data_IF_694068324850
#
_entry.id   IF_694068324850
#
_cell.length_a   1.000
_cell.length_b   1.000
_cell.length_c   1.000
_cell.angle_alpha   90.00
_cell.angle_beta   90.00
_cell.angle_gamma   90.00
#
_symmetry.space_group_name_H-M   'P 1'
#
loop_
_entity.id
_entity.type
_entity.pdbx_description
1 polymer ?
#
# COMPACT_ATOMS: atom_id res chain seq x y z
N UNK A 1 3.50 57.73 -47.12
CA UNK A 1 2.59 57.68 -45.81
C UNK A 1 1.85 56.48 -45.94
N UNK A 2 1.19 56.29 -46.73
CA UNK A 2 0.26 54.84 -47.12
C UNK A 2 1.64 53.31 -47.03
N UNK A 3 2.83 53.36 -47.78
CA UNK A 3 3.73 52.71 -47.67
C UNK A 3 4.68 52.32 -46.53
N UNK A 4 4.46 53.16 -45.53
CA UNK A 4 4.81 52.79 -43.91
C UNK A 4 3.53 52.17 -43.51
N UNK A 5 2.26 52.74 -43.52
CA UNK A 5 1.30 51.87 -42.73
C UNK A 5 1.19 50.19 -43.21
N UNK A 6 1.63 49.98 -44.90
CA UNK A 6 1.48 48.91 -44.89
C UNK A 6 2.87 47.95 -44.28
N UNK A 7 3.84 48.32 -44.10
CA UNK A 7 4.82 48.00 -43.95
C UNK A 7 4.85 47.35 -42.36
N UNK A 8 3.87 48.44 -41.36
CA UNK A 8 3.94 48.14 -40.28
C UNK A 8 2.66 46.78 -40.45
N UNK A 9 1.54 46.97 -41.00
CA UNK A 9 0.80 46.28 -40.97
C UNK A 9 0.94 44.51 -41.10
N UNK A 10 2.03 44.69 -42.30
CA UNK A 10 2.89 43.12 -42.65
C UNK A 10 3.68 42.36 -41.45
N UNK A 11 4.14 43.13 -40.34
CA UNK A 11 4.78 42.90 -39.32
C UNK A 11 4.20 42.41 -38.42
N UNK A 12 2.80 43.18 -38.43
CA UNK A 12 1.96 42.66 -37.10
C UNK A 12 1.78 41.04 -37.50
N UNK A 13 1.57 40.60 -38.49
CA UNK A 13 1.19 39.25 -38.75
C UNK A 13 2.03 37.97 -38.78
N UNK A 14 3.48 38.94 -38.36
CA UNK A 14 4.04 38.05 -37.56
C UNK A 14 4.58 37.48 -36.55
N UNK A 15 3.76 37.86 -35.62
CA UNK A 15 3.81 37.72 -33.96
C UNK A 15 3.43 35.82 -33.90
N UNK A 16 4.51 35.25 -33.56
CA UNK A 16 4.10 34.01 -33.26
C UNK A 16 2.89 33.80 -32.05
N UNK A 17 1.57 33.21 -32.72
CA UNK A 17 0.53 32.91 -31.60
C UNK A 17 1.50 31.42 -30.31
N UNK A 18 1.86 32.42 -29.24
CA UNK A 18 2.33 32.05 -27.52
C UNK A 18 1.27 30.80 -27.98
N UNK A 19 1.31 29.33 -28.34
CA UNK A 19 0.37 28.54 -27.76
C UNK A 19 1.71 28.09 -26.46
N UNK A 20 1.12 28.42 -24.85
CA UNK A 20 0.99 27.92 -23.99
C UNK A 20 1.03 26.28 -23.77
N UNK A 21 1.85 26.00 -24.04
CA UNK A 21 2.75 24.65 -23.86
C UNK A 21 1.73 24.11 -22.45
N UNK A 22 0.72 23.34 -22.38
CA UNK A 22 0.21 22.86 -21.31
C UNK A 22 0.88 22.09 -20.69
N UNK A 23 2.24 22.17 -20.00
CA UNK A 23 3.02 21.33 -19.27
C UNK A 23 2.17 21.32 -17.90
N UNK A 24 1.64 19.60 -17.78
CA UNK A 24 1.45 18.99 -16.89
C UNK A 24 2.22 18.58 -16.27
N UNK A 25 3.01 19.81 -15.51
CA UNK A 25 3.60 19.07 -14.08
C UNK A 25 2.91 18.35 -12.88
N UNK A 26 3.36 17.18 -13.29
CA UNK A 26 2.78 16.07 -11.80
C UNK A 26 3.67 16.25 -10.87
N UNK A 27 3.44 17.91 -10.44
CA UNK A 27 4.05 17.92 -8.93
C UNK A 27 3.66 17.29 -7.49
N UNK A 28 2.90 16.22 -7.59
CA UNK A 28 2.24 15.35 -6.64
C UNK A 28 1.86 13.81 -7.17
N UNK A 29 3.20 13.10 -7.54
CA UNK A 29 3.42 11.59 -6.74
C UNK A 29 3.57 11.77 -5.20
N UNK A 30 2.59 11.83 -4.70
CA UNK A 30 2.60 10.80 -2.72
C UNK A 30 1.00 10.16 -3.57
N UNK A 31 1.41 8.42 -3.44
CA UNK A 31 1.80 7.97 -2.24
C UNK A 31 2.52 6.40 -2.44
N UNK A 32 3.84 6.73 -1.68
CA UNK A 32 4.16 5.45 -2.13
C UNK A 32 3.58 4.35 -1.23
N UNK A 33 3.30 3.44 -1.71
CA UNK A 33 1.97 2.78 -1.22
C UNK A 33 2.75 1.99 0.51
N UNK A 34 1.60 2.16 1.26
CA UNK A 34 1.36 2.18 3.16
C UNK A 34 2.42 1.24 3.39
N UNK A 35 3.50 1.19 4.42
CA UNK A 35 3.82 -0.17 4.90
C UNK A 35 3.23 -0.72 6.06
N UNK A 36 2.96 -2.27 5.71
CA UNK A 36 2.03 -2.83 6.69
C UNK A 36 2.50 -3.98 6.97
N UNK A 37 2.26 -4.61 7.82
CA UNK A 37 3.18 -6.18 8.15
C UNK A 37 1.83 -7.11 8.38
N UNK A 38 1.97 -8.41 7.78
CA UNK A 38 0.75 -9.13 7.69
C UNK A 38 1.56 -10.46 8.27
N UNK A 39 1.17 -10.86 9.78
CA UNK A 39 1.81 -11.93 10.08
C UNK A 39 1.31 -12.95 9.52
N UNK A 40 2.06 -14.32 9.15
CA UNK A 40 1.25 -15.42 9.27
C UNK A 40 0.17 -15.91 10.13
N UNK A 41 -1.05 -16.15 9.89
CA UNK A 41 -2.23 -16.45 10.31
C UNK A 41 -1.75 -17.25 11.49
N UNK A 42 -1.83 -17.84 13.15
CA UNK A 42 -1.26 -18.87 13.77
C UNK A 42 -2.83 -19.92 13.42
N UNK A 43 -2.58 -21.21 13.05
CA UNK A 43 -3.16 -22.30 13.29
C UNK A 43 -3.62 -22.87 15.11
N UNK A 44 -4.93 -22.68 15.14
CA UNK A 44 -5.05 -23.13 16.40
C UNK A 44 -5.67 -24.38 16.29
N UNK A 45 -5.86 -25.47 16.03
CA UNK A 45 -6.57 -26.88 15.29
C UNK A 45 -5.11 -27.76 15.04
N UNK A 46 -5.87 -28.62 14.42
CA UNK A 46 -4.57 -29.96 14.81
C UNK A 46 -3.62 -29.99 13.42
N UNK A 47 -2.03 -29.80 14.09
CA UNK A 47 -1.10 -29.44 13.57
C UNK A 47 -1.28 -30.59 11.62
N UNK A 48 -1.58 -31.73 12.21
CA UNK A 48 -1.54 -33.00 11.24
C UNK A 48 -2.55 -32.61 10.53
N UNK A 49 -3.11 -31.91 10.46
CA UNK A 49 -4.43 -31.43 9.46
C UNK A 49 -4.81 -29.34 9.16
N UNK A 50 -3.81 -28.65 9.18
CA UNK A 50 -3.94 -27.48 8.95
C UNK A 50 -4.52 -26.97 7.56
N UNK A 51 -5.39 -25.68 7.46
CA UNK A 51 -6.06 -25.47 6.42
C UNK A 51 -5.49 -25.58 5.12
N UNK A 52 -6.03 -25.45 3.96
CA UNK A 52 -5.72 -25.56 2.33
C UNK A 52 -4.82 -24.53 1.90
N UNK A 53 -5.56 -23.01 2.72
CA UNK A 53 -4.61 -21.55 2.58
C UNK A 53 -4.27 -21.48 3.62
N UNK A 54 -3.10 -20.50 3.26
CA UNK A 54 -2.47 -19.44 4.75
C UNK A 54 -3.17 -18.31 4.50
N UNK A 55 -4.24 -17.73 5.28
CA UNK A 55 -4.79 -16.76 5.59
C UNK A 55 -4.12 -15.08 5.35
N UNK A 56 -3.12 -15.49 6.22
CA UNK A 56 -2.04 -14.01 6.10
C UNK A 56 -1.37 -13.63 5.00
N UNK A 57 -1.06 -15.18 4.34
CA UNK A 57 -0.62 -15.10 2.86
C UNK A 57 -1.26 -14.07 1.89
N UNK A 58 -2.93 -15.07 1.76
CA UNK A 58 -3.82 -14.14 1.15
C UNK A 58 -3.84 -12.54 1.24
N UNK A 59 -4.53 -12.16 2.46
CA UNK A 59 -4.21 -10.88 2.96
C UNK A 59 -2.86 -10.01 2.13
N UNK A 60 -1.99 -10.91 2.51
CA UNK A 60 -0.84 -9.97 1.52
C UNK A 60 -0.43 -9.69 0.68
N UNK A 61 -0.92 -10.80 -0.16
CA UNK A 61 -1.24 -10.84 -1.86
C UNK A 61 -2.42 -9.88 -2.28
N UNK A 62 -3.65 -9.72 -1.55
CA UNK A 62 -4.61 -8.53 -1.97
C UNK A 62 -4.01 -7.42 -1.51
N UNK A 63 -3.33 -7.09 -0.17
CA UNK A 63 -2.86 -6.01 -0.50
C UNK A 63 -2.01 -5.21 -1.16
N UNK A 64 -0.74 -6.11 -1.65
CA UNK A 64 -0.05 -6.11 -2.38
C UNK A 64 -0.75 -5.57 -3.66
N UNK A 65 -1.36 -6.49 -4.48
CA UNK A 65 -2.03 -6.28 -5.83
C UNK A 65 -3.33 -5.11 -5.84
N UNK A 66 -3.00 -4.52 -4.50
CA UNK A 66 -3.88 -2.99 -4.70
C UNK A 66 -3.44 -2.13 -5.33
N UNK A 67 -1.69 -2.32 -4.84
CA UNK A 67 -1.04 -0.76 -5.08
C UNK A 67 -0.96 0.03 -3.98
N UNK A 68 -1.67 0.00 -3.05
CA UNK A 68 -1.58 0.76 -1.80
C UNK A 68 -0.88 0.95 -0.89
N UNK A 69 -0.46 -0.65 -0.52
CA UNK A 69 0.15 -1.20 0.00
C UNK A 69 1.52 -2.26 0.20
N UNK A 70 2.65 -1.57 0.67
CA UNK A 70 3.66 -2.48 0.81
C UNK A 70 3.94 -3.36 2.13
N UNK A 71 3.18 -4.75 1.72
CA UNK A 71 3.64 -5.63 2.96
C UNK A 71 5.05 -5.84 3.27
N UNK A 72 5.65 -5.90 4.28
CA UNK A 72 6.79 -6.88 4.87
C UNK A 72 7.35 -8.01 4.64
N UNK A 73 7.83 -8.29 4.17
CA UNK A 73 8.10 -9.51 4.09
C UNK A 73 8.58 -10.33 5.22
N UNK A 74 7.58 -11.81 5.55
CA UNK A 74 7.80 -13.00 6.50
C UNK A 74 9.40 -13.52 6.60
N UNK A 75 9.96 -12.50 5.88
CA UNK A 75 11.74 -13.18 6.79
C UNK A 75 12.12 -11.70 7.22
N UNK A 76 11.58 -11.07 7.11
CA UNK A 76 12.41 -9.75 7.36
C UNK A 76 11.85 -9.08 8.53
N UNK A 77 10.35 -9.97 9.36
CA UNK A 77 9.62 -9.57 10.72
C UNK A 77 10.91 -9.91 11.75
N UNK A 78 11.24 -9.13 12.98
CA UNK A 78 11.66 -9.41 14.02
C UNK A 78 10.36 -10.71 14.88
N UNK A 79 9.38 -10.91 14.72
CA UNK A 79 8.36 -11.53 15.39
C UNK A 79 7.22 -11.84 14.92
N UNK A 80 6.74 -13.10 15.41
CA UNK A 80 5.61 -13.32 14.77
C UNK A 80 4.28 -14.02 15.74
N UNK A 81 3.76 -12.47 16.25
CA UNK A 81 2.91 -12.33 17.62
C UNK A 81 1.51 -13.03 17.02
N UNK A 82 0.80 -14.08 17.70
CA UNK A 82 -0.34 -14.32 17.06
C UNK A 82 -1.70 -13.79 17.74
N UNK A 83 -1.38 -13.46 18.52
CA UNK A 83 -2.23 -12.22 18.84
C UNK A 83 -2.12 -10.49 19.74
N UNK A 84 -2.49 -9.97 20.05
CA UNK A 84 -2.56 -8.55 20.29
C UNK A 84 -1.85 -8.68 21.52
N UNK A 85 -2.13 -9.35 22.35
CA UNK A 85 -1.10 -9.10 24.12
C UNK A 85 -0.26 -9.45 23.38
N UNK A 86 0.66 -10.23 22.63
CA UNK A 86 1.94 -10.64 22.38
C UNK A 86 2.88 -9.33 21.54
N UNK A 87 2.19 -8.14 21.03
CA UNK A 87 2.65 -7.31 20.57
C UNK A 87 3.66 -6.54 21.01
N UNK A 88 4.76 -6.39 20.71
CA UNK A 88 5.75 -5.36 20.72
C UNK A 88 5.71 -4.22 20.03
N UNK A 89 5.20 -3.21 20.06
CA UNK A 89 5.24 -2.49 19.06
C UNK A 89 6.86 -1.51 18.68
N UNK A 90 7.23 -1.66 19.43
CA UNK A 90 8.93 -1.21 19.00
C UNK A 90 9.48 -2.13 17.95
N UNK A 91 9.12 -3.29 18.27
CA UNK A 91 9.74 -3.75 17.01
C UNK A 91 9.56 -3.50 15.66
N UNK A 92 8.45 -3.69 15.46
CA UNK A 92 7.60 -2.72 14.15
C UNK A 92 7.77 -2.03 13.70
N UNK A 93 8.19 -0.37 14.79
CA UNK A 93 8.17 0.90 14.67
C UNK A 93 9.86 0.73 14.24
N UNK A 94 10.82 -0.20 14.51
CA UNK A 94 12.07 -0.28 14.02
C UNK A 94 11.97 -0.72 12.67
N UNK A 95 11.28 -1.60 11.97
CA UNK A 95 11.24 -1.79 10.82
C UNK A 95 10.38 -0.86 10.07
N UNK A 96 10.14 0.30 10.77
CA UNK A 96 9.19 1.30 9.78
C UNK A 96 7.75 0.91 9.32
N UNK A 97 7.20 -0.15 9.88
CA UNK A 97 5.78 -0.38 9.27
C UNK A 97 4.75 0.48 10.42
N UNK A 98 3.78 0.46 9.63
CA UNK A 98 2.67 1.64 10.28
C UNK A 98 1.27 0.68 10.68
N UNK A 99 1.25 0.08 9.93
CA UNK A 99 0.07 -1.38 10.33
C UNK A 99 0.87 -2.23 10.32
N UNK A 100 -0.27 -2.91 11.73
CA UNK A 100 0.03 -4.95 11.80
C UNK A 100 -0.57 -5.19 11.91
N UNK A 101 -0.87 -6.17 11.11
CA UNK A 101 -2.38 -7.59 10.92
C UNK A 101 -1.68 -8.68 11.60
N UNK A 102 -2.31 -9.31 12.85
CA UNK A 102 -1.91 -10.50 13.35
C UNK A 102 -3.18 -11.21 13.25
N UNK A 103 -3.28 -12.45 13.08
CA UNK A 103 -4.39 -13.57 13.43
C UNK A 103 -4.70 -14.74 13.70
N UNK A 104 -5.37 -15.53 13.73
CA UNK A 104 -5.52 -16.88 13.83
C UNK A 104 -6.23 -17.81 13.18
N UNK A 105 -6.35 -18.78 13.02
CA UNK A 105 -7.73 -19.59 12.43
C UNK A 105 -7.66 -20.57 13.12
N UNK A 106 -9.07 -21.11 13.73
CA UNK A 106 -9.35 -22.53 14.15
C UNK A 106 -10.53 -23.18 13.82
N UNK A 107 -10.60 -24.44 13.54
CA UNK A 107 -11.64 -25.19 13.46
C UNK A 107 -12.82 -24.62 14.07
N UNK A 108 -14.01 -25.04 13.09
CA UNK A 108 -15.31 -24.19 13.60
C UNK A 108 -16.73 -25.68 13.29
N UNK A 109 -16.42 -26.48 13.52
CA UNK A 109 -17.06 -27.99 13.38
C UNK A 109 -16.88 -28.64 11.87
N UNK A 110 -17.52 -29.24 11.29
CA UNK A 110 -17.50 -30.10 10.29
C UNK A 110 -16.93 -29.22 8.90
N UNK A 111 -14.79 -29.16 8.32
CA UNK A 111 -15.07 -28.31 6.92
C UNK A 111 -15.15 -26.69 7.69
N UNK A 112 -15.76 -26.23 8.14
CA UNK A 112 -15.09 -24.62 8.85
C UNK A 112 -14.62 -24.13 9.58
N UNK A 113 -13.95 -23.13 9.33
CA UNK A 113 -13.07 -22.33 10.23
C UNK A 113 -13.47 -20.85 10.58
N UNK A 114 -12.81 -20.68 12.00
CA UNK A 114 -13.36 -19.05 12.49
C UNK A 114 -12.19 -18.67 11.80
N UNK A 115 -11.74 -17.76 11.44
CA UNK A 115 -10.95 -16.59 11.29
C UNK A 115 -11.07 -15.35 12.15
N UNK A 116 -9.93 -15.04 12.76
CA UNK A 116 -9.97 -13.70 13.70
C UNK A 116 -8.68 -13.01 13.39
N UNK A 117 -8.83 -11.73 13.24
CA UNK A 117 -7.32 -10.91 12.87
C UNK A 117 -7.93 -9.64 13.50
N UNK A 118 -6.94 -8.92 13.99
CA UNK A 118 -6.83 -7.64 14.48
C UNK A 118 -5.99 -6.78 13.49
N UNK A 119 -6.35 -5.57 13.18
CA UNK A 119 -5.26 -4.46 12.55
C UNK A 119 -4.62 -2.83 13.96
N UNK A 120 -3.51 -3.13 13.63
CA UNK A 120 -2.91 -2.13 14.59
C UNK A 120 -2.27 -1.26 14.21
N UNK A 121 -2.60 -0.20 14.84
CA UNK A 121 -1.77 1.21 14.40
C UNK A 121 -0.94 1.02 14.78
N UNK A 122 0.61 1.04 14.79
CA UNK A 122 1.66 0.71 15.26
C UNK A 122 2.47 2.17 15.91
N UNK A 123 1.96 2.93 15.70
CA UNK A 123 2.06 4.51 16.41
C UNK A 123 1.55 5.02 17.13
N UNK A 124 0.36 4.58 17.47
CA UNK A 124 -0.63 5.27 18.23
C UNK A 124 -1.24 4.09 19.23
#
# INVERSE_FOLDING_TARGET
MKRLLLLVLCVGLYLPAQASTLTIEITQGLEGALPIAVVPFAWRGDAAAPPPHEVGGVVSADLQRSGRFKPLPTSQMLARPTRGEEVDFRDWRALNVENLVVGEVSPNGPGGYLVRFYLYDVFR
#
